data_IF_346356952371
#
_entry.id   IF_346356952371
#
_cell.length_a   1.000
_cell.length_b   1.000
_cell.length_c   1.000
_cell.angle_alpha   90.00
_cell.angle_beta   90.00
_cell.angle_gamma   90.00
#
_symmetry.space_group_name_H-M   'P 1'
#
loop_
_entity.id
_entity.type
_entity.pdbx_description
1 polymer ?
#
# COMPACT_ATOMS: atom_id res chain seq x y z
N UNK A 1 -30.73 -4.54 8.40
CA UNK A 1 -29.94 -4.92 7.70
C UNK A 1 -28.65 -5.28 8.56
N UNK A 2 -27.92 -6.50 8.95
CA UNK A 2 -26.99 -6.37 9.50
C UNK A 2 -25.63 -6.07 8.38
N UNK A 3 -24.28 -5.27 9.10
CA UNK A 3 -23.40 -5.39 8.24
C UNK A 3 -22.92 -6.23 7.76
N UNK A 4 -22.83 -5.65 6.49
CA UNK A 4 -21.62 -7.16 5.76
C UNK A 4 -20.60 -7.62 6.89
N UNK A 5 -20.29 -8.65 7.32
CA UNK A 5 -19.42 -9.10 7.78
C UNK A 5 -18.30 -10.12 6.69
N UNK A 6 -17.32 -9.47 8.03
CA UNK A 6 -15.59 -10.60 6.92
C UNK A 6 -15.72 -11.79 7.45
N UNK A 7 -15.34 -12.70 6.06
CA UNK A 7 -15.29 -13.50 6.38
C UNK A 7 -14.00 -14.34 5.90
N UNK A 8 -13.41 -15.77 6.29
CA UNK A 8 -12.15 -16.30 6.08
C UNK A 8 -12.35 -16.94 4.39
N UNK A 9 -11.14 -16.60 3.77
CA UNK A 9 -11.31 -16.78 2.92
C UNK A 9 -10.02 -17.66 2.22
N UNK A 10 -9.85 -18.65 0.85
CA UNK A 10 -8.64 -18.69 0.33
C UNK A 10 -7.55 -17.92 0.15
N UNK A 11 -7.83 -16.57 0.08
CA UNK A 11 -7.14 -15.18 -0.06
C UNK A 11 -6.11 -15.35 1.72
N UNK A 12 -6.84 -15.56 2.60
CA UNK A 12 -6.44 -15.48 4.08
C UNK A 12 -5.22 -16.64 3.99
N UNK A 13 -5.63 -17.43 3.57
CA UNK A 13 -4.46 -18.52 3.64
C UNK A 13 -3.27 -18.62 2.90
N UNK A 14 -3.37 -18.41 1.53
CA UNK A 14 -2.10 -17.79 0.33
C UNK A 14 -1.28 -16.77 0.73
N UNK A 15 -2.07 -15.36 1.47
CA UNK A 15 -1.52 -14.44 1.96
C UNK A 15 -0.64 -14.62 3.57
N UNK A 16 -1.45 -16.43 3.96
CA UNK A 16 -0.33 -16.24 5.53
C UNK A 16 0.87 -17.40 5.24
N UNK A 17 0.92 -18.00 3.96
CA UNK A 17 1.73 -18.60 3.31
C UNK A 17 2.86 -17.75 2.61
N UNK A 18 2.21 -17.19 1.94
CA UNK A 18 2.97 -15.94 1.63
C UNK A 18 4.09 -14.95 2.42
N UNK A 19 3.06 -14.62 3.45
CA UNK A 19 4.00 -13.76 4.81
C UNK A 19 4.98 -14.79 5.22
N UNK A 20 4.55 -15.83 5.62
CA UNK A 20 5.83 -16.62 6.25
C UNK A 20 6.77 -17.13 5.31
N UNK A 21 6.74 -17.14 4.21
CA UNK A 21 7.82 -17.74 3.01
C UNK A 21 8.91 -16.39 3.04
N UNK A 22 7.73 -15.10 2.48
CA UNK A 22 8.33 -13.98 3.04
C UNK A 22 9.35 -13.40 4.13
N UNK A 23 9.18 -14.27 5.55
CA UNK A 23 9.86 -13.82 6.56
C UNK A 23 11.16 -14.54 6.22
N UNK A 24 10.93 -16.08 6.02
CA UNK A 24 11.78 -17.00 5.61
C UNK A 24 12.97 -16.68 5.15
N UNK A 25 12.20 -16.29 3.34
CA UNK A 25 13.33 -15.70 2.68
C UNK A 25 14.41 -14.56 3.00
N UNK A 26 13.49 -13.26 3.80
CA UNK A 26 14.12 -12.33 4.74
C UNK A 26 15.05 -12.58 5.11
N UNK A 27 14.62 -14.51 6.35
CA UNK A 27 16.03 -13.91 7.38
C UNK A 27 17.10 -14.90 6.12
N UNK A 28 16.90 -15.62 5.17
CA UNK A 28 17.87 -16.56 5.16
C UNK A 28 18.73 -15.45 3.47
N UNK A 29 18.32 -14.36 3.26
CA UNK A 29 18.74 -13.53 2.36
C UNK A 29 20.00 -12.81 3.13
N UNK A 30 21.01 -11.96 1.93
CA UNK A 30 22.19 -11.32 2.29
C UNK A 30 21.37 -9.82 2.76
N UNK A 31 22.29 -9.47 3.82
CA UNK A 31 21.49 -8.21 3.63
C UNK A 31 22.07 -6.49 3.20
N UNK A 32 23.11 -6.85 3.13
CA UNK A 32 23.87 -5.89 2.67
C UNK A 32 24.28 -5.08 3.67
N UNK A 33 24.82 -4.04 3.44
CA UNK A 33 25.23 -2.72 4.78
C UNK A 33 23.92 -3.04 5.19
N UNK A 34 23.71 -3.09 6.40
CA UNK A 34 22.34 -2.91 7.30
C UNK A 34 22.37 -1.02 7.85
N UNK A 35 23.51 -0.32 7.93
CA UNK A 35 23.33 1.15 8.17
C UNK A 35 22.85 1.98 6.94
N UNK A 36 22.93 1.69 5.37
CA UNK A 36 22.53 2.01 4.52
C UNK A 36 20.69 2.56 4.46
N UNK A 37 21.14 3.75 4.27
CA UNK A 37 19.66 4.40 4.05
C UNK A 37 18.38 3.69 3.06
N UNK A 38 17.37 2.48 3.39
CA UNK A 38 16.54 2.04 2.56
C UNK A 38 15.10 2.98 2.48
N UNK A 39 14.98 2.93 1.32
CA UNK A 39 13.47 3.19 1.04
C UNK A 39 12.55 1.89 0.85
N UNK A 40 11.22 1.78 1.58
CA UNK A 40 10.51 0.30 1.79
C UNK A 40 8.89 1.49 1.32
N UNK A 41 8.30 0.86 0.03
CA UNK A 41 7.37 1.39 -0.41
C UNK A 41 5.74 0.00 0.03
N UNK A 42 5.69 0.52 0.99
CA UNK A 42 4.99 -0.83 1.37
C UNK A 42 3.18 -0.99 1.37
N UNK A 43 2.99 -0.35 0.63
CA UNK A 43 1.07 0.02 0.31
C UNK A 43 1.07 -1.36 -0.58
N UNK A 44 -0.26 -0.98 -1.34
CA UNK A 44 -0.77 -2.01 -2.06
C UNK A 44 -0.34 -1.85 -3.62
N UNK A 45 -0.43 -3.01 -3.81
CA UNK A 45 -0.17 -2.85 -5.22
C UNK A 45 -1.07 -2.11 -6.59
N UNK A 46 -1.08 -1.15 -7.51
CA UNK A 46 -1.86 -0.08 -7.96
C UNK A 46 -2.50 1.23 -7.21
N UNK A 47 -1.17 1.50 -6.18
CA UNK A 47 -1.49 2.73 -5.41
C UNK A 47 0.19 3.69 -5.73
N UNK A 48 0.40 3.63 -7.10
CA UNK A 48 1.45 4.53 -7.64
C UNK A 48 2.78 3.46 -7.49
N UNK A 49 3.23 2.46 -7.28
CA UNK A 49 4.57 1.85 -6.71
C UNK A 49 5.47 2.39 -7.72
N UNK A 50 4.70 2.11 -9.59
CA UNK A 50 5.77 2.54 -10.74
C UNK A 50 6.08 4.25 -10.53
N UNK A 51 5.48 4.77 -10.49
CA UNK A 51 5.58 6.17 -9.81
C UNK A 51 6.77 6.94 -9.08
N UNK A 52 6.69 5.98 -7.73
CA UNK A 52 7.43 5.61 -6.38
C UNK A 52 8.64 5.24 -7.04
N UNK A 53 8.68 4.11 -7.94
CA UNK A 53 9.42 3.54 -8.47
C UNK A 53 10.30 4.44 -9.05
N UNK A 54 10.15 5.42 -10.30
CA UNK A 54 11.04 6.25 -10.78
C UNK A 54 11.17 7.54 -10.61
N UNK A 55 10.90 8.07 -9.25
CA UNK A 55 11.19 8.85 -8.26
C UNK A 55 12.52 8.43 -7.58
N UNK A 56 12.86 7.28 -7.65
CA UNK A 56 13.66 6.57 -6.84
C UNK A 56 14.99 6.81 -7.61
N UNK A 57 14.56 6.08 -8.97
CA UNK A 57 15.61 6.25 -10.26
C UNK A 57 15.87 7.77 -10.32
N UNK A 58 15.51 8.54 -10.91
CA UNK A 58 15.80 9.78 -10.96
C UNK A 58 16.22 10.62 -10.07
N UNK A 59 16.33 9.95 -8.47
CA UNK A 59 17.51 10.31 -7.96
C UNK A 59 18.34 10.02 -7.62
N UNK A 60 18.97 8.98 -8.08
CA UNK A 60 20.20 7.96 -8.63
C UNK A 60 20.27 6.69 -7.95
N UNK A 61 18.90 6.33 -7.32
CA UNK A 61 18.74 5.12 -6.09
C UNK A 61 18.48 4.08 -6.88
N UNK A 62 19.47 2.88 -6.60
CA UNK A 62 19.27 1.40 -7.23
C UNK A 62 17.80 0.95 -6.41
N UNK A 63 16.58 1.39 -8.06
CA UNK A 63 15.62 1.18 -6.99
C UNK A 63 15.10 -0.58 -7.82
N UNK A 64 14.01 -1.35 -6.82
CA UNK A 64 13.56 -2.52 -7.40
C UNK A 64 11.85 -2.14 -7.26
N UNK A 65 11.53 -2.76 -8.66
CA UNK A 65 10.01 -2.57 -8.84
C UNK A 65 9.44 -4.06 -9.15
N UNK A 66 8.46 -5.28 -8.22
CA UNK A 66 8.12 -6.08 -8.47
C UNK A 66 7.25 -6.87 -7.18
N UNK A 67 6.37 -8.10 -7.46
CA UNK A 67 6.11 -8.88 -7.01
C UNK A 67 7.05 -9.96 -6.49
N UNK A 68 8.53 -10.14 -6.73
CA UNK A 68 9.32 -11.11 -6.27
C UNK A 68 9.96 -10.55 -4.62
N UNK A 69 10.85 -11.40 -3.82
CA UNK A 69 11.34 -11.17 -2.95
C UNK A 69 11.90 -9.89 -3.37
N UNK A 70 12.36 -9.04 -2.27
CA UNK A 70 13.27 -7.86 -2.45
C UNK A 70 14.90 -8.17 -1.97
N UNK A 71 15.42 -8.08 -3.01
CA UNK A 71 17.16 -8.16 -2.43
C UNK A 71 17.60 -7.02 -1.96
N UNK A 72 17.00 -7.00 -0.62
CA UNK A 72 17.79 -6.07 -0.06
C UNK A 72 19.19 -5.66 0.24
N UNK A 73 19.90 -6.45 -0.33
CA UNK A 73 21.67 -6.62 0.05
C UNK A 73 21.95 -5.92 -1.36
N UNK A 74 20.89 -5.47 -2.38
CA UNK A 74 21.13 -4.96 -3.48
C UNK A 74 21.22 -3.90 -4.30
N UNK A 75 19.80 -3.63 -3.84
CA UNK A 75 19.08 -2.03 -3.74
C UNK A 75 18.81 -1.02 -2.87
N UNK A 76 18.15 -0.17 -2.91
CA UNK A 76 18.44 0.80 -2.07
C UNK A 76 16.84 1.42 -2.06
N UNK A 77 16.11 1.22 -3.04
CA UNK A 77 14.15 1.13 -2.83
C UNK A 77 13.60 -0.01 -3.34
N UNK A 78 12.40 -0.21 -2.87
CA UNK A 78 11.84 -1.32 -3.16
C UNK A 78 10.53 -0.79 -3.19
N UNK A 79 9.54 -1.67 -4.08
CA UNK A 79 8.11 -1.23 -4.30
C UNK A 79 7.66 -2.77 -5.13
N UNK A 80 6.13 -2.43 -5.07
CA UNK A 80 5.38 -3.01 -5.13
C UNK A 80 5.20 -4.55 -4.17
N UNK A 81 3.31 -4.54 -4.27
CA UNK A 81 2.98 -6.09 -3.18
C UNK A 81 3.93 -5.70 -1.62
N UNK A 82 3.73 -4.56 -1.22
CA UNK A 82 4.84 -4.18 -0.08
C UNK A 82 3.64 -4.69 1.43
N UNK A 83 2.12 -4.94 1.04
CA UNK A 83 1.10 -5.47 2.25
C UNK A 83 1.58 -6.65 2.43
N UNK A 84 1.74 -7.65 1.57
CA UNK A 84 2.70 -8.79 1.89
C UNK A 84 4.25 -8.77 2.70
N UNK A 85 5.15 -7.82 2.92
CA UNK A 85 6.34 -8.13 2.90
C UNK A 85 6.76 -8.01 4.30
N UNK A 86 7.55 -8.60 4.77
CA UNK A 86 7.96 -8.61 6.80
C UNK A 86 8.24 -7.31 6.84
N UNK A 87 7.52 -6.20 6.92
CA UNK A 87 8.08 -4.64 7.17
C UNK A 87 8.54 -4.84 8.36
N UNK A 88 8.11 -5.30 9.20
CA UNK A 88 8.84 -5.32 10.79
C UNK A 88 10.10 -6.11 10.65
N UNK A 89 10.02 -6.84 10.44
CA UNK A 89 11.60 -7.50 9.92
C UNK A 89 12.40 -6.79 9.33
N UNK A 90 12.74 -5.88 8.63
CA UNK A 90 13.05 -4.72 7.38
C UNK A 90 13.33 -3.39 8.37
N UNK A 91 12.46 -3.07 9.07
CA UNK A 91 12.45 -2.02 10.40
C UNK A 91 13.42 -2.70 11.23
N UNK A 92 13.57 -3.48 11.72
CA UNK A 92 14.34 -4.42 12.82
C UNK A 92 15.57 -4.42 12.25
N UNK A 93 15.84 -4.31 10.77
CA UNK A 93 16.90 -4.93 10.53
C UNK A 93 17.90 -3.49 9.67
N UNK A 94 17.16 -2.52 9.29
CA UNK A 94 17.74 -1.36 8.53
C UNK A 94 17.34 0.17 9.90
N UNK A 95 18.05 0.00 10.43
CA UNK A 95 17.66 2.04 11.81
C UNK A 95 17.59 2.77 10.98
N UNK A 96 18.12 2.92 10.01
CA UNK A 96 18.09 4.29 8.92
C UNK A 96 16.56 3.94 7.85
N UNK A 97 16.20 3.09 8.22
CA UNK A 97 15.61 3.29 6.90
C UNK A 97 13.76 3.64 6.71
N UNK A 98 13.47 4.28 5.79
CA UNK A 98 12.42 5.41 5.47
C UNK A 98 11.13 4.31 5.07
N UNK A 99 9.86 4.66 5.11
CA UNK A 99 8.72 3.66 4.94
C UNK A 99 7.57 4.49 4.31
N UNK A 100 7.02 4.34 3.03
CA UNK A 100 5.98 4.58 2.31
C UNK A 100 4.95 3.53 2.12
N UNK A 101 3.65 4.09 3.10
CA UNK A 101 2.24 3.72 3.24
C UNK A 101 1.61 4.40 1.94
N UNK A 102 2.01 4.29 0.61
CA UNK A 102 0.94 4.51 -0.70
C UNK A 102 -0.06 4.04 -0.69
N UNK A 103 -1.39 4.72 -0.82
CA UNK A 103 -2.62 4.66 -0.80
C UNK A 103 -3.62 5.34 -2.22
N UNK A 104 -4.34 4.85 -2.07
CA UNK A 104 -5.72 5.37 -2.85
C UNK A 104 -6.78 5.45 -2.61
N UNK A 105 -7.75 6.21 -2.95
CA UNK A 105 -9.80 5.92 -2.08
C UNK A 105 -9.73 4.85 -2.70
N UNK A 106 -10.38 3.86 -1.66
CA UNK A 106 -11.00 2.12 -1.63
C UNK A 106 -11.61 1.84 -2.83
N UNK A 107 -12.54 3.03 -3.26
CA UNK A 107 -13.39 2.75 -4.84
C UNK A 107 -12.40 2.91 -5.58
N UNK A 108 -11.66 3.53 -6.09
CA UNK A 108 -10.45 3.36 -7.07
C UNK A 108 -9.73 2.07 -6.71
N UNK A 109 -8.97 2.05 -6.12
CA UNK A 109 -8.39 0.98 -5.67
C UNK A 109 -8.99 -0.28 -6.29
N UNK A 110 -10.53 -0.69 -5.12
CA UNK A 110 -11.37 -1.88 -5.59
C UNK A 110 -11.08 -1.88 -7.58
N UNK A 111 -11.40 -0.84 -8.25
CA UNK A 111 -11.13 -0.66 -9.73
C UNK A 111 -10.33 -1.46 -10.47
N UNK A 112 -9.21 -0.75 -10.08
CA UNK A 112 -8.16 -0.62 -10.32
C UNK A 112 -7.41 -2.24 -9.91
N UNK A 113 -7.83 -2.73 -9.03
CA UNK A 113 -7.56 -4.50 -8.85
C UNK A 113 -7.95 -5.32 -10.11
N UNK A 114 -9.41 -5.23 -9.71
CA UNK A 114 -10.91 -5.89 -10.60
C UNK A 114 -10.13 -5.87 -11.93
N UNK A 115 -9.69 -4.32 -12.62
CA UNK A 115 -9.26 -4.52 -13.79
C UNK A 115 -8.05 -5.19 -14.37
N UNK A 116 -6.91 -5.12 -12.87
CA UNK A 116 -5.59 -5.71 -13.31
C UNK A 116 -5.77 -7.14 -13.27
N UNK A 117 -6.50 -7.95 -13.12
CA UNK A 117 -7.33 -9.50 -12.62
C UNK A 117 -7.70 -10.04 -14.16
N UNK A 118 -8.66 -8.87 -14.55
CA UNK A 118 -9.32 -9.47 -15.93
C UNK A 118 -10.31 -10.51 -15.44
N UNK A 119 -10.75 -10.44 -14.05
CA UNK A 119 -11.88 -11.50 -13.99
C UNK A 119 -12.89 -11.04 -13.12
N UNK A 120 -14.32 -11.73 -13.27
CA UNK A 120 -14.72 -11.07 -12.45
C UNK A 120 -15.14 -11.78 -11.01
N UNK A 121 -15.15 -11.17 -9.87
CA UNK A 121 -14.83 -11.04 -8.67
C UNK A 121 -16.44 -10.93 -8.03
N UNK A 122 -16.97 -11.68 -6.84
CA UNK A 122 -17.84 -11.94 -5.85
C UNK A 122 -18.10 -10.70 -5.11
N UNK A 123 -19.36 -9.79 -4.74
CA UNK A 123 -19.36 -9.33 -3.71
C UNK A 123 -18.46 -9.64 -2.63
N UNK A 124 -18.49 -10.56 -2.19
CA UNK A 124 -17.83 -11.30 -0.85
C UNK A 124 -16.31 -11.14 -1.17
N UNK A 125 -16.00 -11.17 -2.10
CA UNK A 125 -14.16 -11.09 -2.44
C UNK A 125 -13.93 -9.54 -2.48
N UNK A 126 -14.54 -8.92 -2.45
CA UNK A 126 -14.80 -7.02 -2.21
C UNK A 126 -14.74 -6.87 -1.00
N UNK A 127 -15.59 -7.28 -0.22
CA UNK A 127 -15.74 -7.23 1.17
C UNK A 127 -14.94 -7.53 2.48
N UNK A 128 -14.15 -8.84 1.25
CA UNK A 128 -13.25 -9.17 2.14
C UNK A 128 -11.72 -8.41 2.13
N UNK A 129 -11.66 -8.24 0.82
CA UNK A 129 -10.71 -6.71 0.14
C UNK A 129 -10.84 -5.70 0.87
N UNK A 130 -12.23 -5.17 1.23
CA UNK A 130 -11.74 -3.90 2.20
C UNK A 130 -11.68 -4.20 3.49
N UNK A 131 -11.49 -5.10 3.84
CA UNK A 131 -11.03 -6.03 5.25
C UNK A 131 -9.98 -5.62 5.65
N UNK A 132 -9.10 -6.47 4.53
CA UNK A 132 -7.84 -6.85 4.55
C UNK A 132 -7.03 -5.36 4.54
N UNK A 133 -7.54 -4.61 3.45
CA UNK A 133 -6.69 -2.87 3.57
C UNK A 133 -6.98 -2.49 4.73
N UNK A 134 -7.93 -2.38 5.11
CA UNK A 134 -8.23 -2.08 6.30
C UNK A 134 -7.35 -2.13 7.83
N UNK A 135 -7.27 -3.38 8.03
CA UNK A 135 -6.65 -4.27 9.16
C UNK A 135 -5.10 -3.67 8.59
N UNK A 136 -4.60 -4.03 7.68
CA UNK A 136 -3.30 -3.88 6.97
C UNK A 136 -2.54 -2.48 7.44
N UNK A 137 -4.05 -0.70 6.77
CA UNK A 137 -4.00 0.09 7.32
C UNK A 137 -3.67 0.65 8.86
N UNK A 138 -4.55 -0.17 9.48
CA UNK A 138 -4.76 -0.06 10.84
C UNK A 138 -3.28 -0.69 11.53
N UNK A 139 -2.97 -1.34 11.45
CA UNK A 139 -1.44 -2.31 11.58
C UNK A 139 -0.48 -0.97 11.57
N UNK A 140 -0.05 -0.81 10.09
CA UNK A 140 0.86 0.24 9.60
C UNK A 140 1.08 1.27 10.31
N UNK A 141 -0.13 2.54 10.46
CA UNK A 141 -0.70 3.20 11.17
C UNK A 141 -0.45 2.88 13.07
N UNK A 142 -0.12 2.22 13.58
CA UNK A 142 -0.14 2.08 14.66
C UNK A 142 1.26 1.29 15.12
N UNK A 143 2.12 0.22 14.33
CA UNK A 143 3.62 0.56 13.84
C UNK A 143 4.60 1.37 13.82
N UNK A 144 3.87 2.56 12.93
CA UNK A 144 4.72 3.44 12.69
C UNK A 144 4.40 4.89 13.31
N UNK A 145 3.22 4.54 14.64
CA UNK A 145 2.94 6.09 15.40
C UNK A 145 4.26 6.80 15.63
N UNK A 146 4.28 8.02 15.48
CA UNK A 146 4.97 8.99 16.08
C UNK A 146 6.65 8.90 15.49
N UNK A 147 6.75 8.64 14.69
CA UNK A 147 7.57 8.16 14.08
C UNK A 147 7.83 9.43 12.40
N UNK A 148 9.27 9.85 12.34
CA UNK A 148 9.72 10.96 11.03
C UNK A 148 9.93 10.16 10.28
N UNK A 149 10.43 9.12 10.29
CA UNK A 149 11.07 7.89 9.00
C UNK A 149 9.79 7.27 8.18
N UNK A 150 8.65 8.00 8.46
CA UNK A 150 7.05 7.08 7.94
C UNK A 150 6.69 8.19 7.11
N UNK A 151 5.80 7.67 6.09
CA UNK A 151 5.05 9.17 5.32
C UNK A 151 3.85 7.66 4.82
N UNK A 152 2.75 8.80 5.11
CA UNK A 152 1.20 8.23 4.23
C UNK A 152 0.83 8.79 3.20
N UNK A 153 0.89 8.12 2.24
CA UNK A 153 0.47 9.76 0.73
C UNK A 153 -0.90 8.51 0.11
N UNK A 154 -1.88 9.46 -0.08
CA UNK A 154 -2.60 9.47 -0.72
C UNK A 154 -2.15 9.61 -2.69
N UNK A 155 -2.14 8.76 -3.15
CA UNK A 155 -1.10 9.15 -4.42
C UNK A 155 -1.89 10.00 -6.03
N UNK A 156 -3.15 9.63 -5.11
CA UNK A 156 -4.38 10.59 -6.08
C UNK A 156 -4.23 11.98 -6.09
N UNK A 157 -3.58 12.55 -4.42
CA UNK A 157 -3.78 13.89 -4.28
C UNK A 157 -2.52 14.40 -5.60
N UNK A 158 -3.38 16.15 -5.36
CA UNK A 158 -2.67 16.93 -6.27
C UNK A 158 -0.92 16.91 -5.54
N UNK A 159 -0.27 17.14 -5.88
CA UNK A 159 1.38 16.95 -5.87
C UNK A 159 1.75 15.77 -4.84
N UNK A 160 1.27 14.67 -4.59
CA UNK A 160 1.44 13.54 -3.54
C UNK A 160 2.42 12.82 -4.16
N UNK A 161 3.27 13.06 -5.32
CA UNK A 161 4.83 12.48 -5.30
C UNK A 161 5.82 13.38 -4.74
N UNK A 162 5.88 15.41 -5.76
CA UNK A 162 6.89 15.95 -4.83
C UNK A 162 6.40 16.09 -3.41
N UNK A 163 5.27 15.70 -2.54
CA UNK A 163 5.40 15.47 -1.50
C UNK A 163 5.86 14.10 -0.99
N UNK A 164 5.94 13.32 -1.48
CA UNK A 164 6.99 12.02 -0.80
C UNK A 164 8.57 12.59 -0.98
N UNK A 165 8.72 13.29 -2.06
CA UNK A 165 10.06 13.47 -2.13
C UNK A 165 10.93 14.53 -0.91
N UNK A 166 9.76 15.26 -0.91
CA UNK A 166 10.33 16.49 0.38
C UNK A 166 10.46 15.55 2.03
N UNK A 167 9.25 14.68 1.92
CA UNK A 167 9.49 13.41 2.80
C UNK A 167 10.88 12.97 3.32
N UNK A 168 11.16 12.54 2.22
CA UNK A 168 12.48 11.72 2.19
C UNK A 168 13.68 12.54 1.83
N UNK A 169 13.44 13.84 1.67
CA UNK A 169 15.25 14.57 1.14
C UNK A 169 15.38 14.39 -0.30
N UNK A 170 14.09 13.78 -0.86
CA UNK A 170 14.64 13.79 -2.41
C UNK A 170 14.63 14.88 -3.34
N UNK A 171 14.97 14.56 -4.36
CA UNK A 171 14.38 16.14 -5.71
C UNK A 171 13.60 15.71 -6.44
N UNK A 172 12.52 16.48 -6.86
CA UNK A 172 11.52 16.15 -7.73
C UNK A 172 12.24 16.03 -9.00
N UNK A 173 13.05 15.56 -9.32
CA UNK A 173 13.28 15.37 -10.71
C UNK A 173 12.35 13.97 -11.95
N UNK A 174 12.65 14.87 -12.96
CA UNK A 174 11.89 14.65 -14.33
C UNK A 174 12.36 12.85 -14.38
N UNK A 175 11.71 11.88 -14.46
CA UNK A 175 12.61 10.61 -14.39
C UNK A 175 12.68 10.88 -15.84
N UNK A 176 14.10 9.79 -15.91
CA UNK A 176 14.68 9.88 -17.63
C UNK A 176 13.69 9.88 -18.30
N UNK A 177 12.46 8.61 -18.28
CA UNK A 177 11.20 8.55 -19.23
C UNK A 177 10.20 9.52 -19.12
N UNK A 178 10.19 10.59 -18.65
CA UNK A 178 9.56 11.22 -18.14
C UNK A 178 8.26 11.15 -17.66
N UNK A 179 6.87 11.63 -17.37
CA UNK A 179 5.64 11.53 -16.23
C UNK A 179 5.04 10.61 -16.77
N UNK A 180 5.41 9.35 -16.91
CA UNK A 180 3.89 8.51 -17.59
C UNK A 180 2.71 8.08 -16.24
N UNK A 181 1.46 8.83 -16.15
CA UNK A 181 0.56 8.48 -16.25
C UNK A 181 -0.09 6.87 -16.63
N UNK A 182 0.92 5.95 -16.19
CA UNK A 182 -0.01 4.30 -16.57
C UNK A 182 -1.09 4.13 -15.90
N UNK A 183 -2.25 4.76 -16.48
CA UNK A 183 -3.74 4.14 -16.68
C UNK A 183 -4.09 3.20 -17.31
N UNK A 184 -4.12 2.08 -16.60
CA UNK A 184 -4.49 0.50 -17.60
C UNK A 184 -5.45 0.93 -18.83
N UNK A 185 -4.84 0.62 -19.71
CA UNK A 185 -5.70 0.15 -21.25
C UNK A 185 -6.54 -0.75 -21.15
N UNK A 186 -6.81 -1.89 -19.69
CA UNK A 186 -7.72 -2.80 -20.12
C UNK A 186 -9.11 -2.53 -19.66
N UNK A 187 -10.02 -3.40 -20.16
CA UNK A 187 -11.33 -3.18 -20.39
C UNK A 187 -11.87 -3.25 -19.02
N UNK A 188 -12.79 -2.73 -18.48
CA UNK A 188 -13.41 -2.54 -17.07
C UNK A 188 -14.69 -3.76 -17.19
N UNK A 189 -14.85 -4.77 -16.78
CA UNK A 189 -15.78 -5.58 -16.66
C UNK A 189 -17.20 -5.10 -15.67
N UNK A 190 -18.16 -4.63 -16.59
CA UNK A 190 -19.32 -3.90 -15.95
C UNK A 190 -19.91 -4.65 -14.68
N UNK A 191 -19.91 -6.22 -14.26
CA UNK A 191 -20.29 -6.95 -13.33
C UNK A 191 -19.18 -6.48 -12.09
N UNK A 192 -17.87 -6.12 -12.29
CA UNK A 192 -17.24 -5.32 -11.44
C UNK A 192 -17.54 -4.66 -10.63
N UNK A 193 -18.10 -3.56 -11.57
CA UNK A 193 -18.13 -2.05 -10.74
C UNK A 193 -19.32 -2.46 -10.36
N UNK A 194 -20.77 -3.15 -10.75
CA UNK A 194 -21.58 -3.52 -9.49
C UNK A 194 -21.78 -4.01 -8.47
N UNK A 195 -20.64 -5.34 -8.28
CA UNK A 195 -20.15 -6.08 -7.50
C UNK A 195 -19.36 -5.32 -6.29
N UNK A 196 -18.43 -4.13 -6.76
CA UNK A 196 -17.83 -2.68 -6.01
C UNK A 196 -18.73 -2.51 -5.41
N UNK A 197 -20.10 -1.85 -5.82
CA UNK A 197 -20.94 -1.28 -5.16
C UNK A 197 -22.07 -1.23 -4.40
N UNK A 198 -22.45 -2.70 -4.63
CA UNK A 198 -23.20 -3.73 -3.70
C UNK A 198 -21.77 -3.91 -2.50
N UNK A 199 -20.59 -4.61 -2.50
CA UNK A 199 -19.78 -4.65 -1.52
C UNK A 199 -19.74 -3.12 -0.58
N UNK A 200 -19.53 -2.17 -1.41
CA UNK A 200 -19.69 -0.75 -0.47
C UNK A 200 -20.74 -0.73 0.05
N UNK A 201 -21.95 -0.79 -0.40
CA UNK A 201 -23.23 -0.66 0.30
C UNK A 201 -23.58 -1.40 1.10
N UNK A 202 -23.38 -2.81 1.43
CA UNK A 202 -23.55 -3.93 2.55
C UNK A 202 -22.28 -3.67 3.87
N UNK A 203 -21.35 -2.53 3.07
CA UNK A 203 -20.65 -2.31 4.57
C UNK A 203 -20.82 -0.98 5.22
N UNK A 204 -21.71 -0.51 4.39
CA UNK A 204 -22.29 1.04 5.03
C UNK A 204 -21.06 2.13 4.49
N UNK A 205 -20.24 2.06 3.75
CA UNK A 205 -19.21 3.03 3.36
C UNK A 205 -19.00 3.35 1.58
N UNK A 206 -20.21 3.71 1.21
CA UNK A 206 -19.87 4.35 -0.12
C UNK A 206 -19.67 5.45 -0.31
N UNK A 207 -20.15 6.85 0.66
CA UNK A 207 -19.14 7.37 0.19
C UNK A 207 -18.03 7.83 1.07
N UNK A 208 -17.31 6.98 2.10
CA UNK A 208 -16.08 6.69 2.53
C UNK A 208 -15.48 6.37 1.43
N UNK A 209 -15.20 5.25 1.15
CA UNK A 209 -14.42 4.59 0.35
C UNK A 209 -14.56 5.56 -1.49
N UNK A 210 -14.68 6.89 -1.43
CA UNK A 210 -14.20 7.61 -2.51
C UNK A 210 -13.15 8.72 -1.58
N UNK A 211 -13.41 8.99 -0.67
CA UNK A 211 -12.29 10.18 0.77
C UNK A 211 -10.66 9.67 0.30
N UNK A 212 -10.36 9.19 0.07
CA UNK A 212 -9.15 8.90 0.25
C UNK A 212 -8.91 8.83 2.01
N UNK A 213 -9.61 7.79 3.04
CA UNK A 213 -9.11 7.90 4.10
C UNK A 213 -8.15 7.00 4.62
N UNK A 214 -7.15 7.04 5.40
CA UNK A 214 -6.53 5.73 5.83
C UNK A 214 -7.27 5.00 7.10
N UNK A 215 -7.83 5.74 8.20
CA UNK A 215 -9.28 5.51 8.62
C UNK A 215 -10.35 5.79 8.38
N UNK A 216 -11.10 4.17 8.24
CA UNK A 216 -12.37 3.79 7.94
C UNK A 216 -13.37 3.86 9.24
N UNK A 217 -14.57 3.40 8.82
CA UNK A 217 -15.29 3.00 10.02
C UNK A 217 -15.16 1.25 9.76
N UNK A 218 -15.21 0.93 8.78
CA UNK A 218 -14.24 -0.72 9.16
C UNK A 218 -13.56 -0.99 10.58
N UNK A 219 -12.79 0.00 10.83
CA UNK A 219 -11.99 0.14 11.72
C UNK A 219 -12.34 -0.04 13.39
N UNK A 220 -13.96 0.09 13.28
CA UNK A 220 -15.00 -0.23 14.30
C UNK A 220 -14.30 1.00 15.71
N UNK A 221 -14.53 0.29 16.95
CA UNK A 221 -14.26 1.11 17.95
C UNK A 221 -12.38 0.99 18.20
N UNK A 222 -11.82 0.91 16.79
CA UNK A 222 -9.65 0.98 17.54
C UNK A 222 -10.35 2.77 16.74
N UNK A 223 -11.03 3.32 16.03
CA UNK A 223 -10.88 4.30 14.99
C UNK A 223 -10.56 5.57 15.69
N UNK A 224 -10.56 5.74 16.92
CA UNK A 224 -10.32 7.09 17.98
C UNK A 224 -8.56 6.69 18.02
N UNK A 225 -8.18 5.47 18.46
CA UNK A 225 -6.70 5.38 18.73
C UNK A 225 -5.97 5.41 17.10
N UNK A 226 -6.58 5.04 16.29
CA UNK A 226 -6.20 5.09 14.50
C UNK A 226 -5.86 6.49 14.37
N UNK A 227 -7.16 7.32 14.99
CA UNK A 227 -6.95 8.91 14.24
C UNK A 227 -6.10 9.25 14.37
N UNK A 228 -5.54 9.39 16.55
CA UNK A 228 -4.82 9.83 16.80
C UNK A 228 -2.97 8.82 16.21
N UNK A 229 -3.26 7.84 16.13
CA UNK A 229 -1.90 7.21 15.10
C UNK A 229 -1.36 8.48 14.17
N UNK A 230 -2.85 8.04 13.09
CA UNK A 230 -2.23 9.03 11.99
C UNK A 230 -2.12 10.22 12.11
N UNK A 231 -2.63 11.73 12.96
CA UNK A 231 -2.13 12.74 13.18
C UNK A 231 -1.09 12.44 14.00
N UNK A 232 -0.43 11.88 14.60
CA UNK A 232 0.66 11.66 14.59
C UNK A 232 2.37 11.40 13.58
N UNK A 233 1.31 11.35 12.55
CA UNK A 233 2.22 10.70 11.36
C UNK A 233 2.35 11.83 10.18
N UNK A 234 3.33 12.19 9.39
CA UNK A 234 3.02 12.69 7.80
C UNK A 234 2.21 12.26 6.91
N UNK A 235 1.14 12.81 6.88
CA UNK A 235 0.13 12.22 5.70
C UNK A 235 -0.43 12.83 4.86
N UNK A 236 -0.37 12.78 3.58
CA UNK A 236 -0.13 13.39 2.53
C UNK A 236 -2.07 12.77 1.61
N UNK A 237 -3.18 13.73 2.22
CA UNK A 237 -4.61 13.51 1.85
C UNK A 237 -4.82 13.46 0.38
#
# INVERSE_FOLDING_TARGET
MGAARRSWDLNDMALGVIRARMRLHFMLTTKGDRQAVKYFVIGHPRCGTTSLHRLFQANGLRSFHGARDWPTGRFDAFSDFGQVRPVAAYDRTYPNARFILNFRPLRAYLVSIATHHQRVFSVRNFVNEAYRRADYFAWALEHFAGRDDFVAVNIEAPGAVPAVADALGLDVREPPDGVHHNRSNRPRLKQNAINIEAALAALGITREAGQGGLVSALHGDRQDRLRAARDSLRVVG
#
